data_IF_312606887804
#
_entry.id   IF_312606887804
#
_cell.length_a   1.000
_cell.length_b   1.000
_cell.length_c   1.000
_cell.angle_alpha   90.00
_cell.angle_beta   90.00
_cell.angle_gamma   90.00
#
_symmetry.space_group_name_H-M   'P 1'
#
loop_
_entity.id
_entity.type
_entity.pdbx_description
1 polymer ?
#
# COMPACT_ATOMS: atom_id res chain seq x y z
N UNK A 1 5.83 9.83 -28.86
CA UNK A 1 6.72 8.50 -28.59
C UNK A 1 6.21 8.29 -27.65
N UNK A 2 5.49 7.20 -27.67
CA UNK A 2 5.04 6.22 -26.73
C UNK A 2 6.39 5.22 -26.59
N UNK A 3 6.12 5.38 -25.13
CA UNK A 3 7.14 4.38 -24.34
C UNK A 3 6.68 2.99 -23.80
N UNK A 4 6.94 2.17 -24.36
CA UNK A 4 6.28 0.57 -24.65
C UNK A 4 6.58 0.34 -22.76
N UNK A 5 5.65 0.06 -21.96
CA UNK A 5 6.34 -0.75 -20.67
C UNK A 5 5.82 -1.70 -21.11
N UNK A 6 6.36 -3.22 -21.39
CA UNK A 6 6.26 -4.40 -21.59
C UNK A 6 5.70 -5.11 -20.86
N UNK A 7 4.29 -4.90 -20.86
CA UNK A 7 3.73 -5.82 -19.99
C UNK A 7 3.71 -7.23 -20.78
N UNK A 8 4.05 -8.15 -20.69
CA UNK A 8 4.01 -9.62 -20.76
C UNK A 8 2.90 -10.58 -20.04
N UNK A 9 1.66 -10.31 -21.35
CA UNK A 9 0.26 -10.89 -20.78
C UNK A 9 -0.25 -12.88 -20.90
N UNK A 10 0.21 -13.24 -20.02
CA UNK A 10 0.32 -14.45 -19.91
C UNK A 10 -0.88 -14.82 -20.67
N UNK A 11 -0.76 -15.87 -21.46
CA UNK A 11 -2.06 -16.40 -22.50
C UNK A 11 -1.82 -17.85 -21.40
N UNK A 12 -2.93 -18.48 -20.69
CA UNK A 12 -3.26 -20.17 -20.68
C UNK A 12 -3.45 -20.55 -21.83
N UNK A 13 -3.02 -21.48 -22.51
CA UNK A 13 -3.20 -22.55 -23.51
C UNK A 13 -2.72 -23.82 -23.12
N UNK A 14 -3.99 -24.72 -22.61
CA UNK A 14 -3.99 -26.10 -22.87
C UNK A 14 -3.69 -26.97 -23.48
N UNK A 15 -2.32 -27.76 -24.42
CA UNK A 15 -2.24 -28.18 -25.01
C UNK A 15 -1.46 -29.68 -24.85
N UNK A 16 -2.16 -30.38 -24.65
CA UNK A 16 -2.06 -32.12 -24.63
C UNK A 16 -1.31 -32.42 -25.96
N UNK A 17 0.01 -32.36 -25.98
CA UNK A 17 1.06 -32.99 -26.92
C UNK A 17 2.04 -33.58 -26.13
N UNK A 18 2.72 -34.89 -26.25
CA UNK A 18 3.76 -35.42 -25.88
C UNK A 18 5.03 -34.92 -26.93
N UNK A 19 5.92 -34.11 -25.94
CA UNK A 19 7.40 -33.49 -27.27
C UNK A 19 8.46 -33.10 -25.53
N UNK A 20 9.55 -34.05 -25.32
CA UNK A 20 10.20 -34.34 -23.98
C UNK A 20 11.59 -33.24 -24.74
N UNK A 21 11.35 -31.75 -24.12
CA UNK A 21 12.19 -31.07 -24.01
C UNK A 21 11.74 -30.24 -23.13
N UNK A 22 12.41 -30.64 -22.04
CA UNK A 22 12.40 -29.67 -20.26
C UNK A 22 12.99 -28.10 -20.78
N UNK A 23 12.17 -27.77 -21.19
CA UNK A 23 12.74 -26.32 -20.83
C UNK A 23 11.51 -25.76 -19.67
N UNK A 24 12.65 -25.67 -18.57
CA UNK A 24 11.48 -25.32 -17.27
C UNK A 24 10.88 -23.68 -17.59
N UNK A 25 9.86 -23.56 -17.66
CA UNK A 25 9.51 -22.14 -17.83
C UNK A 25 9.70 -21.33 -15.71
N UNK A 26 10.88 -20.63 -15.99
CA UNK A 26 10.79 -20.45 -14.63
C UNK A 26 9.31 -19.33 -14.52
N UNK A 27 8.93 -19.97 -13.22
CA UNK A 27 7.84 -18.85 -13.06
C UNK A 27 7.99 -17.50 -12.58
N UNK A 28 8.21 -16.25 -13.06
CA UNK A 28 8.63 -15.42 -13.10
C UNK A 28 7.22 -14.71 -11.79
N UNK A 29 7.93 -14.95 -10.17
CA UNK A 29 7.01 -14.44 -9.41
C UNK A 29 7.10 -12.74 -9.48
N UNK A 30 5.84 -11.83 -9.64
CA UNK A 30 6.11 -10.49 -9.45
C UNK A 30 6.31 -9.99 -7.80
N UNK A 31 7.34 -9.50 -7.42
CA UNK A 31 7.49 -9.26 -5.97
C UNK A 31 7.40 -7.42 -6.28
N UNK A 32 7.30 -6.97 -5.14
CA UNK A 32 7.13 -5.52 -4.69
C UNK A 32 8.11 -4.59 -5.61
N UNK A 33 9.55 -5.64 -5.56
CA UNK A 33 11.08 -4.76 -5.87
C UNK A 33 11.27 -4.36 -7.71
N UNK A 34 9.56 -5.30 -8.60
CA UNK A 34 9.43 -4.94 -9.93
C UNK A 34 8.86 -3.56 -10.10
N UNK A 35 7.96 -2.88 -8.74
CA UNK A 35 7.19 -1.84 -9.06
C UNK A 35 8.50 -0.44 -9.09
N UNK A 36 8.38 0.41 -9.79
CA UNK A 36 8.44 1.81 -9.81
C UNK A 36 7.64 2.89 -9.66
N UNK A 37 8.04 3.61 -8.68
CA UNK A 37 6.82 4.64 -8.48
C UNK A 37 7.57 6.02 -8.35
N UNK A 38 6.61 7.08 -8.40
CA UNK A 38 7.08 8.90 -8.10
C UNK A 38 7.56 9.22 -6.84
N UNK A 39 7.91 9.99 -6.48
CA UNK A 39 8.75 11.01 -5.11
C UNK A 39 7.11 11.68 -5.48
N UNK A 40 7.73 12.62 -4.89
CA UNK A 40 7.02 13.82 -4.40
C UNK A 40 7.76 15.36 -5.01
N UNK A 41 8.70 14.88 -6.10
CA UNK A 41 9.00 16.03 -7.13
C UNK A 41 8.74 15.00 -8.44
N UNK A 42 8.07 14.03 -8.31
CA UNK A 42 7.41 13.43 -9.83
C UNK A 42 9.27 12.29 -10.58
N UNK A 43 9.78 12.51 -9.55
CA UNK A 43 10.79 11.23 -10.08
C UNK A 43 11.03 9.74 -9.86
N UNK A 44 11.37 9.32 -10.52
CA UNK A 44 11.19 7.80 -10.48
C UNK A 44 12.10 7.20 -9.67
N UNK A 45 11.15 6.02 -8.68
CA UNK A 45 11.98 5.28 -7.39
C UNK A 45 11.74 4.03 -7.47
N UNK A 46 13.06 3.28 -7.96
CA UNK A 46 12.84 1.67 -8.23
C UNK A 46 12.21 1.25 -6.37
N UNK A 47 11.37 0.67 -6.32
CA UNK A 47 11.12 -0.18 -5.28
C UNK A 47 12.02 -1.58 -4.97
N UNK A 48 13.06 -1.70 -5.84
CA UNK A 48 14.04 -2.42 -5.34
C UNK A 48 15.36 -1.90 -4.86
N UNK A 49 15.25 -0.73 -4.50
CA UNK A 49 16.18 0.55 -3.65
C UNK A 49 15.99 -0.33 -2.11
N UNK A 50 14.42 -0.87 -2.11
CA UNK A 50 14.17 -0.98 -0.47
C UNK A 50 15.05 -2.68 -0.39
N UNK A 51 15.12 -2.96 -1.36
CA UNK A 51 15.70 -4.67 -1.12
C UNK A 51 16.08 -5.50 0.10
N UNK A 52 15.75 -6.28 1.19
CA UNK A 52 15.90 -6.55 1.87
C UNK A 52 15.45 -6.07 3.36
N UNK A 53 15.05 -4.79 3.07
CA UNK A 53 13.96 -3.89 4.27
C UNK A 53 12.50 -4.76 4.70
N UNK A 54 12.09 -4.86 5.80
CA UNK A 54 10.53 -5.01 5.64
C UNK A 54 9.68 -3.42 5.84
N UNK A 55 9.13 -3.53 4.81
CA UNK A 55 8.48 -2.85 4.55
C UNK A 55 7.13 -1.99 4.80
N UNK A 56 6.42 -0.80 5.36
CA UNK A 56 4.53 -0.66 4.81
C UNK A 56 4.54 0.04 4.36
N UNK A 57 3.43 -0.32 3.58
CA UNK A 57 3.46 0.81 1.91
C UNK A 57 1.68 1.20 3.11
N UNK A 58 1.53 2.38 2.68
CA UNK A 58 0.32 3.13 3.48
C UNK A 58 -0.07 4.57 2.29
N UNK A 59 -1.55 3.95 2.17
CA UNK A 59 -2.05 5.33 1.60
C UNK A 59 -2.49 6.60 2.68
N UNK A 60 -2.51 7.76 2.51
CA UNK A 60 -2.81 8.75 3.45
C UNK A 60 -3.41 9.94 3.32
N UNK A 61 -4.04 10.32 4.30
CA UNK A 61 -4.55 11.28 3.80
C UNK A 61 -4.47 12.93 4.82
N UNK A 62 -4.30 14.20 4.83
CA UNK A 62 -3.81 15.25 5.57
C UNK A 62 -5.23 15.09 6.37
N UNK A 63 -6.47 15.65 6.18
CA UNK A 63 -7.94 15.71 6.37
C UNK A 63 -8.84 14.70 6.79
N UNK A 64 -8.32 13.49 7.05
CA UNK A 64 -9.04 12.23 7.50
C UNK A 64 -9.42 12.10 8.93
N UNK A 65 -10.21 11.18 9.87
CA UNK A 65 -10.42 11.23 10.73
C UNK A 65 -9.35 10.18 11.70
N UNK A 66 -8.25 9.73 10.62
CA UNK A 66 -7.20 8.74 10.89
C UNK A 66 -6.09 9.75 10.57
N UNK A 67 -6.05 10.42 10.24
CA UNK A 67 -4.59 11.35 10.12
C UNK A 67 -3.77 11.44 11.17
N UNK A 68 -4.02 11.40 12.79
CA UNK A 68 -3.48 11.28 13.79
C UNK A 68 -2.74 9.80 13.54
N UNK A 69 -2.93 8.82 12.72
CA UNK A 69 -2.31 7.57 13.00
C UNK A 69 -0.72 8.04 12.71
N UNK A 70 -0.60 9.21 11.57
CA UNK A 70 0.84 9.63 11.38
C UNK A 70 2.36 9.54 12.33
N UNK A 71 1.28 9.91 13.95
CA UNK A 71 1.94 10.00 14.99
C UNK A 71 2.45 8.28 15.28
N UNK A 72 1.42 7.51 15.52
CA UNK A 72 1.87 5.93 16.13
C UNK A 72 2.52 5.55 14.85
N UNK A 73 2.72 5.83 13.11
CA UNK A 73 3.50 5.49 12.57
C UNK A 73 4.89 5.73 12.35
N UNK A 74 5.24 7.13 13.00
CA UNK A 74 6.40 7.86 13.46
C UNK A 74 7.33 7.06 14.26
N UNK A 75 6.37 6.90 15.45
CA UNK A 75 7.03 6.18 16.40
C UNK A 75 7.33 4.93 16.21
N UNK A 76 7.08 4.39 15.52
CA UNK A 76 6.90 2.84 14.95
C UNK A 76 7.96 2.77 14.15
N UNK A 77 8.33 3.54 13.56
CA UNK A 77 9.26 4.19 12.51
C UNK A 77 10.59 4.09 13.07
N UNK A 78 10.78 5.43 14.15
CA UNK A 78 11.89 5.88 15.22
C UNK A 78 12.23 4.38 15.95
N UNK A 79 11.70 4.22 16.45
CA UNK A 79 11.52 2.70 16.83
C UNK A 79 12.61 1.19 16.43
N UNK A 80 12.42 1.50 14.85
CA UNK A 80 12.63 0.19 13.75
C UNK A 80 13.54 0.27 12.99
N UNK A 81 13.47 2.31 12.69
CA UNK A 81 14.11 2.13 11.21
C UNK A 81 15.91 1.52 11.10
N UNK A 82 16.32 1.34 12.43
CA UNK A 82 17.57 1.10 12.22
C UNK A 82 17.91 -0.62 12.40
N UNK A 83 16.79 -1.57 12.48
CA UNK A 83 16.56 -2.58 12.06
C UNK A 83 16.11 -2.72 10.84
N UNK A 84 16.27 -2.13 9.81
CA UNK A 84 15.35 -2.52 8.36
C UNK A 84 14.05 -2.43 8.34
N UNK A 85 13.40 -1.08 9.16
CA UNK A 85 11.96 -1.15 8.70
C UNK A 85 11.96 0.27 7.80
N UNK A 86 11.34 0.12 6.98
CA UNK A 86 10.80 1.32 6.09
C UNK A 86 9.25 1.70 5.76
N UNK A 87 9.01 2.94 5.70
CA UNK A 87 7.44 3.05 5.44
C UNK A 87 7.11 4.33 4.33
N UNK A 88 6.31 3.57 3.40
CA UNK A 88 6.49 4.33 1.98
C UNK A 88 5.19 5.05 2.30
N UNK A 89 4.62 6.01 2.16
CA UNK A 89 4.11 7.07 2.25
C UNK A 89 3.51 7.49 1.07
N UNK A 90 1.90 7.14 0.45
CA UNK A 90 1.23 7.76 -0.91
C UNK A 90 -0.34 8.60 -0.42
N UNK A 91 0.46 9.68 -0.68
CA UNK A 91 -1.03 10.25 -0.56
C UNK A 91 -2.38 10.00 -1.63
N UNK A 92 -3.36 10.04 -0.57
CA UNK A 92 -4.77 9.62 -1.97
C UNK A 92 -6.13 10.75 -1.30
N UNK A 93 -6.07 11.17 -2.50
CA UNK A 93 -7.07 11.92 -2.29
C UNK A 93 -8.46 11.12 -2.63
N UNK A 94 -8.68 10.53 -3.10
CA UNK A 94 -10.22 9.39 -3.43
C UNK A 94 -11.07 8.86 -2.48
N UNK A 95 -11.07 9.34 -1.18
CA UNK A 95 -11.45 9.22 -0.21
C UNK A 95 -11.69 10.29 0.29
N UNK A 96 -13.12 11.08 -0.03
CA UNK A 96 -13.66 12.29 0.66
C UNK A 96 -12.93 13.32 0.26
N UNK A 97 -12.09 13.20 -0.65
CA UNK A 97 -11.42 14.44 -0.63
C UNK A 97 -10.50 14.89 0.33
N UNK A 98 -9.88 13.91 1.01
CA UNK A 98 -9.27 14.44 2.46
C UNK A 98 -8.06 14.41 2.14
N UNK A 99 -7.18 14.65 1.13
CA UNK A 99 -5.81 14.89 0.97
C UNK A 99 -5.80 16.08 -0.23
N UNK A 100 -6.55 17.32 -0.43
CA UNK A 100 -6.53 18.25 -0.97
C UNK A 100 -5.16 19.03 -1.66
N UNK A 101 -4.11 19.35 -0.58
CA UNK A 101 -3.16 20.05 -0.89
C UNK A 101 -1.82 19.52 -2.29
N UNK A 102 -1.34 20.38 -2.33
CA UNK A 102 -0.08 19.43 -3.17
C UNK A 102 0.71 18.77 -2.44
N UNK A 103 1.98 17.85 -3.20
CA UNK A 103 2.73 17.52 -2.36
C UNK A 103 3.85 18.19 -1.90
N UNK A 104 4.12 19.11 -1.73
CA UNK A 104 5.07 19.73 -0.71
C UNK A 104 3.91 20.55 0.47
N UNK A 105 2.55 21.25 0.26
CA UNK A 105 1.70 21.21 1.39
C UNK A 105 1.93 19.92 2.35
N UNK A 106 1.28 19.14 1.80
CA UNK A 106 1.39 17.46 2.14
C UNK A 106 2.54 17.39 3.33
N UNK A 107 3.73 17.11 2.85
CA UNK A 107 4.60 16.77 3.13
C UNK A 107 5.43 17.80 4.50
N UNK A 108 4.93 19.27 4.62
CA UNK A 108 4.82 20.35 5.02
C UNK A 108 4.08 19.96 6.16
N UNK A 109 2.90 19.71 5.84
CA UNK A 109 1.96 19.62 7.03
C UNK A 109 2.47 18.42 8.27
N UNK A 110 2.56 16.83 7.54
CA UNK A 110 3.58 15.86 7.79
C UNK A 110 4.08 16.40 9.34
N UNK A 111 5.50 16.24 8.39
CA UNK A 111 6.45 17.30 9.08
C UNK A 111 6.24 17.94 10.27
N UNK A 112 5.75 18.86 10.10
CA UNK A 112 5.20 19.96 11.09
C UNK A 112 4.80 19.88 12.01
N UNK A 113 3.29 18.93 12.01
CA UNK A 113 2.69 18.70 12.51
C UNK A 113 2.92 17.08 13.45
N UNK A 114 3.62 16.34 12.49
CA UNK A 114 4.04 15.29 13.00
C UNK A 114 5.17 14.07 13.38
N UNK A 115 5.79 15.19 12.90
CA UNK A 115 7.50 14.76 12.71
C UNK A 115 7.96 13.60 12.14
N UNK A 116 6.96 13.61 11.09
CA UNK A 116 7.41 12.41 9.97
C UNK A 116 8.82 12.39 9.19
N UNK A 117 9.67 11.78 9.04
CA UNK A 117 10.75 11.44 8.76
C UNK A 117 10.90 10.03 7.83
N UNK A 118 10.00 9.11 7.67
CA UNK A 118 9.52 8.85 6.46
C UNK A 118 9.58 8.98 5.47
N UNK A 119 9.88 8.32 4.06
CA UNK A 119 9.73 8.57 2.62
C UNK A 119 8.27 8.87 2.53
N UNK A 120 7.91 10.03 1.56
CA UNK A 120 6.73 9.95 1.14
C UNK A 120 7.09 10.27 -0.44
N UNK A 121 6.10 9.94 -1.10
CA UNK A 121 5.68 9.88 -2.22
C UNK A 121 4.59 10.68 -2.60
N UNK A 122 4.47 10.49 -4.18
CA UNK A 122 3.76 11.63 -5.14
C UNK A 122 2.35 11.18 -4.60
N UNK A 123 1.61 11.89 -4.91
CA UNK A 123 -0.27 11.46 -4.88
C UNK A 123 -0.70 10.30 -5.63
N UNK A 124 -1.06 9.36 -5.17
CA UNK A 124 -1.44 8.18 -5.90
C UNK A 124 -2.93 8.01 -5.89
N UNK A 125 -3.39 7.48 -7.20
CA UNK A 125 -4.99 7.10 -7.05
C UNK A 125 -4.58 5.39 -6.77
N UNK A 126 -5.42 4.94 -5.68
CA UNK A 126 -5.58 3.39 -4.66
C UNK A 126 -6.77 2.49 -5.89
N UNK A 127 -7.84 3.27 -6.13
CA UNK A 127 -8.78 2.12 -6.76
C UNK A 127 -9.17 2.64 -7.91
N UNK A 128 -9.89 2.30 -8.71
CA UNK A 128 -10.79 2.47 -10.35
C UNK A 128 -9.34 2.19 -11.21
N UNK A 129 -10.11 2.55 -12.64
CA UNK A 129 -8.88 2.09 -13.83
C UNK A 129 -7.58 3.22 -13.93
N UNK A 130 -7.70 3.95 -13.08
CA UNK A 130 -6.91 4.98 -13.12
C UNK A 130 -5.34 4.70 -11.77
N UNK A 131 -5.75 3.44 -10.98
CA UNK A 131 -5.21 3.08 -9.96
C UNK A 131 -3.64 2.62 -10.57
N UNK A 132 -3.08 3.36 -9.17
CA UNK A 132 -1.20 3.00 -9.38
C UNK A 132 -0.92 1.48 -9.47
N UNK A 133 -0.13 1.09 -10.01
CA UNK A 133 0.43 -0.34 -10.52
C UNK A 133 0.49 -1.17 -9.63
N UNK A 134 1.18 -0.54 -8.69
CA UNK A 134 1.78 -1.08 -7.31
C UNK A 134 0.40 -1.34 -6.48
N UNK A 135 0.09 -0.42 -6.10
CA UNK A 135 -1.72 -0.85 -5.62
C UNK A 135 -2.92 -1.41 -6.20
N UNK A 136 -2.62 -1.74 -7.12
CA UNK A 136 -3.72 -2.56 -8.16
C UNK A 136 -3.05 -4.23 -7.87
N UNK A 137 -1.67 -4.15 -7.76
CA UNK A 137 -0.78 -5.98 -6.75
C UNK A 137 -0.87 -5.55 -5.72
N UNK A 138 -0.47 -5.00 -4.93
CA UNK A 138 -0.92 -5.07 -3.17
C UNK A 138 -2.05 -5.48 -3.24
N UNK A 139 -3.48 -4.91 -3.96
CA UNK A 139 -4.94 -5.02 -3.72
C UNK A 139 -5.29 -6.39 -3.77
N UNK A 140 -4.49 -7.38 -5.29
CA UNK A 140 -4.53 -8.50 -5.23
C UNK A 140 -3.81 -9.63 -4.70
N UNK A 141 -2.49 -9.67 -3.87
CA UNK A 141 -2.43 -10.10 -2.96
C UNK A 141 -2.82 -10.33 -1.73
N UNK A 142 -3.42 -9.21 -1.13
CA UNK A 142 -4.59 -9.31 0.31
C UNK A 142 -5.24 -8.65 -0.20
N UNK A 143 -6.70 -9.21 0.31
CA UNK A 143 -7.84 -8.43 -0.14
C UNK A 143 -8.00 -7.70 1.07
N UNK A 144 -9.61 -7.39 1.27
CA UNK A 144 -10.21 -6.60 2.68
C UNK A 144 -10.71 -7.54 3.06
N UNK A 145 -10.45 -7.92 4.24
CA UNK A 145 -10.51 -8.71 5.56
C UNK A 145 -11.69 -8.47 6.32
N UNK A 146 -11.87 -7.14 6.67
CA UNK A 146 -13.07 -6.34 7.45
C UNK A 146 -11.76 -5.11 8.36
N UNK A 147 -13.14 -4.26 9.02
CA UNK A 147 -12.73 -3.28 10.10
C UNK A 147 -12.59 -4.02 10.75
N UNK A 148 -11.93 -3.40 12.05
CA UNK A 148 -12.36 -3.92 13.67
C UNK A 148 -13.68 -3.19 13.79
N UNK A 149 -14.38 -4.28 14.39
CA UNK A 149 -16.17 -3.77 15.00
C UNK A 149 -16.06 -3.13 16.42
N UNK A 150 -14.75 -3.10 17.09
CA UNK A 150 -14.83 -2.27 18.00
C UNK A 150 -14.40 -0.59 17.95
N UNK A 151 -13.36 -0.78 16.65
CA UNK A 151 -13.21 1.22 16.94
C UNK A 151 -14.38 1.77 16.58
N UNK A 152 -14.09 2.77 16.85
CA UNK A 152 -15.39 4.45 17.14
C UNK A 152 -15.87 4.85 16.03
N UNK A 153 -14.50 4.56 14.94
CA UNK A 153 -15.16 5.22 13.53
C UNK A 153 -15.46 3.97 12.41
N UNK A 154 -15.80 2.74 12.98
CA UNK A 154 -16.04 1.82 12.01
C UNK A 154 -17.43 1.70 11.99
N UNK A 155 -18.49 2.17 12.62
CA UNK A 155 -20.13 2.26 12.05
C UNK A 155 -20.01 3.63 11.45
N UNK A 156 -19.45 4.31 11.47
CA UNK A 156 -18.99 6.02 10.31
C UNK A 156 -18.92 5.35 8.99
N UNK A 157 -17.77 4.56 9.18
CA UNK A 157 -17.07 3.77 7.20
C UNK A 157 -18.18 3.40 7.33
N UNK A 158 -18.43 2.16 7.96
CA UNK A 158 -19.23 1.24 7.02
C UNK A 158 -20.76 1.97 6.63
N UNK A 159 -21.35 2.43 6.99
CA UNK A 159 -22.66 3.68 7.07
C UNK A 159 -22.46 4.65 5.59
N UNK A 160 -21.52 5.01 5.50
CA UNK A 160 -20.65 5.79 4.13
C UNK A 160 -20.51 4.96 2.79
N UNK A 161 -20.11 3.84 3.20
CA UNK A 161 -19.84 2.72 2.13
C UNK A 161 -20.78 2.02 1.55
N UNK A 162 -21.77 1.41 2.74
CA UNK A 162 -23.21 0.82 2.22
C UNK A 162 -24.14 2.01 1.88
N UNK A 163 -23.55 3.14 1.70
CA UNK A 163 -24.89 4.09 0.81
C UNK A 163 -24.21 4.12 -0.62
N UNK A 164 -22.86 4.16 -0.38
CA UNK A 164 -22.32 4.29 -1.87
C UNK A 164 -22.67 2.92 -2.97
N UNK A 165 -21.86 2.06 -1.98
CA UNK A 165 -21.86 0.48 -2.82
C UNK A 165 -22.62 -0.79 -2.38
N UNK A 166 -23.43 -1.41 -2.24
CA UNK A 166 -23.89 -2.23 -0.64
C UNK A 166 -23.22 -3.63 -0.97
N UNK A 167 -22.26 -3.96 -1.74
CA UNK A 167 -21.31 -4.88 -2.65
C UNK A 167 -20.01 -4.48 -2.51
N UNK A 168 -19.39 -3.47 -1.74
CA UNK A 168 -18.26 -3.02 -1.69
C UNK A 168 -17.31 -4.23 -0.36
N UNK A 169 -17.80 -5.10 0.29
CA UNK A 169 -17.35 -5.83 0.95
C UNK A 169 -16.91 -6.81 0.45
N UNK A 170 -17.19 -7.21 -0.97
CA UNK A 170 -16.93 -7.87 -1.73
C UNK A 170 -15.53 -8.31 -2.91
N UNK A 171 -15.18 -6.61 -2.63
CA UNK A 171 -14.09 -6.33 -3.75
C UNK A 171 -12.56 -6.04 -2.73
N UNK A 172 -11.49 -6.41 -3.29
CA UNK A 172 -9.84 -6.42 -2.59
C UNK A 172 -9.91 -5.14 -2.90
N UNK A 173 -10.75 -4.01 -3.43
CA UNK A 173 -10.43 -2.52 -3.11
C UNK A 173 -9.86 -2.33 -1.86
N UNK A 174 -9.24 -1.16 -1.99
CA UNK A 174 -8.90 -0.49 -0.65
C UNK A 174 -10.47 0.69 -0.33
N UNK A 175 -10.51 0.88 1.29
CA UNK A 175 -12.17 1.02 1.62
C UNK A 175 -11.72 2.66 2.01
N UNK A 176 -10.64 2.96 2.74
CA UNK A 176 -10.21 4.29 3.32
C UNK A 176 -8.50 4.61 3.40
N UNK A 177 -8.25 5.88 3.65
CA UNK A 177 -7.40 6.23 3.76
C UNK A 177 -6.52 5.29 5.45
N UNK A 178 -5.40 5.35 5.05
CA UNK A 178 -4.66 4.77 6.60
C UNK A 178 -4.58 3.05 5.74
N UNK A 179 -4.76 2.68 4.84
CA UNK A 179 -4.66 1.06 4.62
C UNK A 179 -3.47 0.51 4.75
N UNK A 180 -2.36 -0.20 5.64
CA UNK A 180 -1.32 -0.59 5.54
C UNK A 180 -1.64 -2.05 4.73
N UNK A 181 -0.21 -2.24 3.95
CA UNK A 181 0.21 -3.26 3.88
C UNK A 181 1.31 -3.34 4.07
N UNK A 182 1.89 -4.88 4.68
CA UNK A 182 3.18 -4.72 5.23
C UNK A 182 3.95 -6.26 4.25
N UNK A 183 4.98 -5.91 3.81
CA UNK A 183 5.56 -6.46 3.19
C UNK A 183 7.07 -7.17 3.86
N UNK A 184 7.49 -8.46 3.86
CA UNK A 184 8.81 -8.79 4.10
C UNK A 184 9.90 -8.64 3.73
N UNK A 185 10.76 -9.03 4.03
CA UNK A 185 12.06 -8.89 3.59
C UNK A 185 12.54 -9.16 1.88
N UNK A 186 11.89 -10.57 1.56
CA UNK A 186 11.97 -11.07 0.14
C UNK A 186 11.06 -10.40 -0.58
N UNK A 187 10.37 -9.26 0.02
CA UNK A 187 9.73 -8.66 -1.33
C UNK A 187 8.07 -9.26 -1.23
N UNK A 188 7.75 -10.09 -0.55
CA UNK A 188 6.03 -10.65 -0.41
C UNK A 188 5.19 -9.73 0.54
N UNK A 189 3.96 -9.54 0.26
CA UNK A 189 2.91 -9.35 0.95
C UNK A 189 2.60 -10.23 1.83
N UNK A 190 2.53 -9.95 2.88
CA UNK A 190 2.33 -10.44 3.96
C UNK A 190 1.45 -10.71 4.99
N UNK A 191 0.76 -9.12 4.77
CA UNK A 191 -0.53 -8.90 5.68
C UNK A 191 -1.06 -8.07 5.22
N UNK A 192 -2.41 -6.99 5.14
CA UNK A 192 -2.93 -6.08 4.98
C UNK A 192 -3.87 -5.57 6.30
N UNK A 193 -3.67 -4.33 6.80
CA UNK A 193 -4.71 -3.54 7.56
C UNK A 193 -5.31 -2.67 7.29
N UNK A 194 -6.70 -2.88 7.71
CA UNK A 194 -7.32 -1.90 7.09
C UNK A 194 -7.24 -0.38 8.43
N UNK A 195 -7.20 0.75 7.93
CA UNK A 195 -7.20 2.34 8.69
C UNK A 195 -7.60 2.01 10.27
N UNK A 196 -8.86 1.08 10.79
CA UNK A 196 -9.21 0.48 12.08
C UNK A 196 -8.15 -0.37 12.96
N UNK A 197 -7.35 -0.62 12.12
CA UNK A 197 -5.95 -1.54 13.15
C UNK A 197 -5.23 -0.95 13.79
N UNK A 198 -5.17 -0.87 14.98
CA UNK A 198 -4.34 0.17 16.21
C UNK A 198 -2.47 -0.49 15.67
N UNK A 199 -1.88 0.81 15.09
CA UNK A 199 -0.63 0.62 15.29
C UNK A 199 0.11 -0.30 16.24
N UNK A 200 0.35 0.39 17.27
CA UNK A 200 1.12 -0.45 18.97
C UNK A 200 0.23 -1.60 18.92
N UNK A 201 -0.89 -2.49 18.95
CA UNK A 201 -1.46 -3.31 19.63
C UNK A 201 -1.75 -4.44 18.67
N UNK A 202 -1.69 -3.46 17.43
CA UNK A 202 -1.95 -4.94 15.96
C UNK A 202 -1.14 -4.58 14.93
N UNK A 203 -0.19 -3.84 14.74
CA UNK A 203 0.79 -3.56 13.08
C UNK A 203 2.32 -3.57 14.04
N UNK A 204 2.45 -3.38 14.96
CA UNK A 204 4.44 -3.07 15.39
C UNK A 204 4.51 -4.73 15.58
N UNK A 205 3.48 -5.63 16.50
CA UNK A 205 3.49 -7.12 16.38
C UNK A 205 4.36 -7.87 15.41
N UNK A 206 3.40 -7.51 13.92
CA UNK A 206 3.36 -8.11 12.89
C UNK A 206 4.65 -7.62 11.93
N UNK A 207 4.93 -6.27 12.27
CA UNK A 207 6.30 -6.13 12.08
C UNK A 207 7.36 -6.75 12.94
N UNK A 208 7.62 -6.60 13.96
CA UNK A 208 8.79 -7.24 14.70
C UNK A 208 8.53 -8.91 14.40
N UNK A 209 7.49 -9.48 14.05
CA UNK A 209 7.96 -11.36 13.45
C UNK A 209 8.68 -11.37 12.20
N UNK A 210 9.47 -9.80 11.32
CA UNK A 210 9.47 -9.84 10.11
C UNK A 210 10.97 -9.54 10.45
N UNK A 211 11.41 -8.49 11.49
CA UNK A 211 12.58 -7.88 11.91
C UNK A 211 13.71 -8.74 12.04
#
# INVERSE_FOLDING_TARGET
MLLHVGMKVMRYQSYMGMSTNHETEEVYMVSIYDFTVRDREGKDVSLADYKGKVLIIVNTATECGFTPTYADLQKLYERDKDKDLEILDFPCNQFGQQAPGTADEIHSFCTGRFGVTFPQFGKVEVNGEGADPLFQWLKKQKGFTGFDPTHRITPILTGILDKADPNWRLTPDIKWNFTKFLIDRAGNVVRRFEPTADVDAVVRPAVEELL
#
